data_IF_663398218022
#
_entry.id   IF_663398218022
#
_cell.length_a   1.000
_cell.length_b   1.000
_cell.length_c   1.000
_cell.angle_alpha   90.00
_cell.angle_beta   90.00
_cell.angle_gamma   90.00
#
_symmetry.space_group_name_H-M   'P 1'
#
loop_
_entity.id
_entity.type
_entity.pdbx_description
1 polymer ?
#
# COMPACT_ATOMS: atom_id res chain seq x y z
N UNK A 1 -2.27 1.37 -59.07
CA UNK A 1 -1.85 2.10 -58.01
C UNK A 1 -2.30 1.36 -56.40
N UNK A 2 -3.57 0.58 -56.86
CA UNK A 2 -4.11 0.45 -55.35
C UNK A 2 -3.21 -0.77 -54.16
N UNK A 3 -2.99 -1.79 -54.69
CA UNK A 3 -2.19 -2.26 -54.04
C UNK A 3 -0.61 -2.02 -53.25
N UNK A 4 -0.20 -1.22 -53.46
CA UNK A 4 1.19 -0.72 -53.08
C UNK A 4 0.44 0.01 -51.52
N UNK A 5 -0.37 0.81 -51.32
CA UNK A 5 -1.05 1.76 -50.29
C UNK A 5 -1.12 0.21 -48.97
N UNK A 6 -1.91 -0.72 -49.41
CA UNK A 6 -1.99 -1.97 -48.58
C UNK A 6 -0.78 -2.55 -48.20
N UNK A 7 0.29 -2.45 -48.81
CA UNK A 7 1.51 -3.25 -48.21
C UNK A 7 2.26 -2.44 -47.29
N UNK A 8 2.34 -0.87 -47.65
CA UNK A 8 3.17 -0.09 -46.70
C UNK A 8 2.23 0.09 -45.28
N UNK A 9 0.81 0.29 -45.65
CA UNK A 9 0.06 -0.20 -43.79
C UNK A 9 0.42 -1.29 -43.41
N UNK A 10 0.17 -2.48 -44.14
CA UNK A 10 0.40 -3.28 -43.21
C UNK A 10 2.17 -3.26 -42.64
N UNK A 11 3.34 -3.57 -43.47
CA UNK A 11 4.42 -3.56 -42.78
C UNK A 11 4.66 -2.10 -40.96
N UNK A 12 3.81 -0.86 -41.47
CA UNK A 12 3.86 0.18 -40.64
C UNK A 12 3.24 -0.89 -39.27
N UNK A 13 1.97 -1.39 -39.43
CA UNK A 13 0.97 -1.48 -38.37
C UNK A 13 2.49 -2.95 -38.00
N UNK A 14 3.04 -3.97 -38.25
CA UNK A 14 3.65 -4.52 -37.72
C UNK A 14 4.69 -3.77 -37.20
N UNK A 15 5.49 -3.14 -37.80
CA UNK A 15 6.85 -2.59 -36.72
C UNK A 15 6.03 -1.73 -35.75
N UNK A 16 4.79 -1.40 -35.97
CA UNK A 16 3.88 -0.63 -34.05
C UNK A 16 4.18 -1.69 -33.52
N UNK A 17 3.44 -2.97 -33.99
CA UNK A 17 3.26 -3.73 -32.92
C UNK A 17 4.25 -4.71 -32.43
N UNK A 18 5.49 -4.48 -33.23
CA UNK A 18 6.87 -5.09 -32.49
C UNK A 18 7.37 -3.86 -32.00
N UNK A 19 7.39 -2.66 -32.13
CA UNK A 19 8.03 -1.18 -31.23
C UNK A 19 6.62 -1.60 -29.53
N UNK A 20 5.72 -1.48 -29.75
CA UNK A 20 5.06 -1.86 -28.54
C UNK A 20 5.33 -3.39 -27.75
N UNK A 21 5.54 -4.24 -28.24
CA UNK A 21 5.82 -5.93 -28.13
C UNK A 21 7.25 -5.55 -26.86
N UNK A 22 8.14 -4.89 -27.73
CA UNK A 22 9.95 -4.52 -27.12
C UNK A 22 9.18 -3.28 -25.92
N UNK A 23 8.64 -2.63 -25.80
CA UNK A 23 8.58 -1.63 -24.81
C UNK A 23 7.53 -2.40 -23.54
N UNK A 24 6.43 -2.79 -24.21
CA UNK A 24 5.78 -4.15 -22.86
C UNK A 24 7.00 -4.90 -22.17
N UNK A 25 7.45 -5.76 -22.88
CA UNK A 25 8.70 -6.59 -22.43
C UNK A 25 9.72 -5.97 -21.50
N UNK A 26 10.21 -4.83 -22.06
CA UNK A 26 11.36 -4.09 -21.20
C UNK A 26 10.62 -3.21 -19.74
N UNK A 27 9.64 -3.19 -20.21
CA UNK A 27 8.56 -2.30 -18.97
C UNK A 27 8.43 -3.73 -18.01
N UNK A 28 7.86 -4.77 -18.38
CA UNK A 28 7.70 -5.93 -17.36
C UNK A 28 9.34 -6.36 -16.93
N UNK A 29 10.31 -6.93 -17.36
CA UNK A 29 11.44 -6.73 -17.05
C UNK A 29 12.57 -5.65 -15.79
N UNK A 30 12.13 -4.23 -16.81
CA UNK A 30 12.59 -3.52 -15.36
C UNK A 30 11.93 -2.99 -14.16
N UNK A 31 10.10 -3.53 -14.32
CA UNK A 31 9.25 -3.14 -13.18
C UNK A 31 9.86 -4.46 -12.33
N UNK A 32 9.83 -6.05 -12.56
CA UNK A 32 10.23 -6.67 -12.35
C UNK A 32 11.87 -7.04 -11.48
N UNK A 33 12.26 -6.39 -12.19
CA UNK A 33 13.74 -5.90 -11.46
C UNK A 33 14.03 -5.17 -10.44
N UNK A 34 13.31 -3.52 -10.54
CA UNK A 34 12.91 -2.84 -9.71
C UNK A 34 12.69 -3.40 -8.14
N UNK A 35 11.32 -3.97 -8.60
CA UNK A 35 10.65 -4.87 -7.56
C UNK A 35 11.32 -5.73 -6.60
N UNK A 36 12.67 -6.35 -7.04
CA UNK A 36 13.10 -7.14 -6.87
C UNK A 36 14.65 -6.94 -5.92
N UNK A 37 15.20 -5.68 -6.20
CA UNK A 37 15.49 -4.98 -5.74
C UNK A 37 15.58 -4.32 -4.39
N UNK A 38 14.01 -3.81 -4.35
CA UNK A 38 13.66 -3.73 -3.13
C UNK A 38 12.70 -4.17 -2.18
N UNK A 39 13.25 -5.80 -2.90
CA UNK A 39 13.29 -7.12 -1.77
C UNK A 39 13.98 -6.64 -0.79
N UNK A 40 15.05 -5.77 -0.36
CA UNK A 40 16.25 -6.06 0.78
C UNK A 40 16.28 -4.82 0.75
N UNK A 41 16.42 -3.50 0.03
CA UNK A 41 16.89 -2.61 -0.34
C UNK A 41 15.63 -1.73 0.48
N UNK A 42 15.86 -0.91 1.14
CA UNK A 42 15.16 0.16 1.74
C UNK A 42 14.61 1.23 0.44
N UNK A 43 13.18 1.45 0.31
CA UNK A 43 13.07 2.36 -0.65
C UNK A 43 13.28 3.81 -0.40
N UNK A 44 13.74 4.49 -1.69
CA UNK A 44 14.73 5.77 -0.60
C UNK A 44 13.39 6.34 -0.64
N UNK A 45 12.47 6.80 -1.31
CA UNK A 45 11.42 7.48 -1.37
C UNK A 45 10.16 6.40 -2.16
N UNK A 46 8.69 7.14 -2.26
CA UNK A 46 7.35 6.57 -3.13
C UNK A 46 7.19 7.88 -3.89
N UNK A 47 6.25 6.91 -4.69
CA UNK A 47 5.78 8.19 -5.67
C UNK A 47 4.96 8.89 -4.98
N UNK A 48 4.14 8.57 -4.03
CA UNK A 48 3.69 9.08 -3.24
C UNK A 48 4.18 10.42 -2.77
N UNK A 49 5.56 10.46 -1.94
CA UNK A 49 5.92 11.21 -1.69
C UNK A 49 6.45 12.59 -2.90
N UNK A 50 7.18 12.19 -3.63
CA UNK A 50 7.57 12.86 -4.75
C UNK A 50 5.95 13.46 -5.49
N UNK A 51 5.17 13.07 -5.39
CA UNK A 51 3.95 13.62 -5.86
C UNK A 51 3.07 14.75 -4.92
N UNK A 52 3.30 14.19 -3.10
CA UNK A 52 2.83 15.74 -2.18
C UNK A 52 3.98 16.88 -2.31
N UNK A 53 5.31 16.44 -2.69
CA UNK A 53 6.24 17.70 -2.75
C UNK A 53 6.17 18.24 -3.90
N UNK A 54 5.44 17.82 -5.23
CA UNK A 54 5.53 18.84 -6.16
C UNK A 54 3.87 19.56 -6.13
N UNK A 55 2.98 18.65 -5.51
CA UNK A 55 1.56 19.36 -4.95
C UNK A 55 1.95 20.88 -4.48
N UNK A 56 2.80 19.89 -3.44
CA UNK A 56 2.85 21.56 -2.11
C UNK A 56 3.10 22.96 -3.11
N UNK A 57 4.23 22.40 -4.08
CA UNK A 57 5.01 23.88 -4.71
C UNK A 57 4.16 24.14 -5.48
N UNK A 58 3.21 23.45 -6.76
CA UNK A 58 2.38 24.24 -7.31
C UNK A 58 1.66 24.96 -6.51
N UNK A 59 0.71 24.67 -4.88
CA UNK A 59 0.03 25.61 -4.65
C UNK A 59 0.47 26.35 -3.67
N UNK A 60 2.13 26.69 -3.45
CA UNK A 60 2.72 27.79 -3.03
C UNK A 60 2.84 27.64 -1.51
N UNK A 61 2.58 26.54 -0.78
CA UNK A 61 2.83 26.15 0.45
C UNK A 61 3.61 24.62 0.94
N UNK A 62 5.00 25.22 0.55
CA UNK A 62 5.92 23.77 0.96
C UNK A 62 5.86 23.55 2.06
N UNK A 63 5.96 21.95 1.81
CA UNK A 63 6.02 20.65 2.78
C UNK A 63 7.38 19.80 3.43
N UNK A 64 7.38 20.25 4.28
CA UNK A 64 8.68 19.29 5.12
C UNK A 64 8.26 17.86 5.19
N UNK A 65 8.91 16.44 4.05
CA UNK A 65 8.43 15.51 4.77
C UNK A 65 9.31 15.05 5.64
N UNK A 66 8.61 14.56 6.23
CA UNK A 66 9.19 13.89 7.49
C UNK A 66 8.89 12.05 7.09
N UNK A 67 10.56 11.39 7.39
CA UNK A 67 10.34 10.26 6.99
C UNK A 67 11.31 9.60 7.90
N UNK A 68 11.84 8.36 8.61
CA UNK A 68 12.92 8.06 9.15
C UNK A 68 12.37 6.30 9.25
N UNK A 69 13.11 5.29 8.17
CA UNK A 69 13.09 4.18 8.18
C UNK A 69 13.34 3.16 9.32
N UNK A 70 12.21 1.98 9.53
CA UNK A 70 12.49 1.34 11.09
C UNK A 70 12.69 -0.08 10.06
N UNK A 71 13.55 -0.81 10.27
CA UNK A 71 13.49 -2.29 9.87
C UNK A 71 12.73 -2.85 10.81
N UNK A 72 12.10 -4.54 10.20
CA UNK A 72 10.98 -5.12 10.82
C UNK A 72 11.21 -5.47 12.32
N UNK A 73 11.70 -5.90 12.49
CA UNK A 73 12.45 -5.87 14.38
C UNK A 73 12.55 -4.27 15.09
N UNK A 74 12.61 -3.59 14.31
CA UNK A 74 12.43 -2.37 15.34
C UNK A 74 11.10 -1.55 15.02
N UNK A 75 10.01 -2.62 14.72
CA UNK A 75 8.15 -2.05 14.52
C UNK A 75 7.72 -2.90 15.77
N UNK A 76 7.00 -2.50 16.54
CA UNK A 76 6.05 -3.15 17.62
C UNK A 76 5.35 -4.10 16.97
N UNK A 77 4.90 -4.85 17.95
CA UNK A 77 4.15 -6.13 16.60
C UNK A 77 2.78 -5.36 17.21
N UNK A 78 2.36 -4.93 18.01
CA UNK A 78 0.57 -4.40 17.95
C UNK A 78 0.58 -3.25 17.38
N UNK A 79 1.65 -2.31 16.84
CA UNK A 79 1.37 -1.70 15.10
C UNK A 79 1.21 -2.50 14.25
N UNK A 80 1.90 -3.39 13.92
CA UNK A 80 1.82 -4.37 12.91
C UNK A 80 0.70 -4.96 13.06
N UNK A 81 0.06 -5.89 14.29
CA UNK A 81 -1.10 -6.14 13.79
C UNK A 81 -2.62 -5.34 13.93
N UNK A 82 -2.00 -3.76 15.02
CA UNK A 82 -2.75 -2.73 15.00
C UNK A 82 -3.43 -2.63 13.16
N UNK A 83 -2.70 -2.21 12.28
CA UNK A 83 -2.94 -2.21 10.87
C UNK A 83 -3.15 -3.22 10.14
N UNK A 84 -2.77 -4.48 10.26
CA UNK A 84 -4.15 -5.70 9.69
C UNK A 84 -5.01 -5.77 10.30
N UNK A 85 -5.24 -5.35 11.52
CA UNK A 85 -6.64 -5.51 11.96
C UNK A 85 -7.59 -4.18 11.72
N UNK A 86 -7.21 -3.47 11.24
CA UNK A 86 -7.50 -2.27 10.57
C UNK A 86 -7.93 -1.63 9.40
N UNK A 87 -6.85 -2.42 8.63
CA UNK A 87 -6.91 -1.99 7.10
C UNK A 87 -7.27 -3.68 6.08
N UNK A 88 -6.87 -4.56 6.96
CA UNK A 88 -6.60 -5.87 5.71
C UNK A 88 -6.46 -7.12 6.58
N UNK A 89 -7.50 -7.16 7.04
CA UNK A 89 -7.79 -8.59 8.74
C UNK A 89 -7.16 -10.31 7.76
N UNK A 90 -7.36 -10.25 6.64
CA UNK A 90 -6.83 -11.61 5.79
C UNK A 90 -5.55 -11.11 5.25
N UNK A 91 -4.84 -10.41 5.30
CA UNK A 91 -3.89 -9.79 4.50
C UNK A 91 -2.61 -11.28 4.37
N UNK A 92 -2.56 -11.86 5.64
CA UNK A 92 -1.58 -13.71 5.38
C UNK A 92 -2.23 -14.06 4.58
N UNK A 93 -3.89 -14.40 4.03
CA UNK A 93 -3.93 -15.63 3.23
C UNK A 93 -4.37 -15.16 1.72
N UNK A 94 -4.33 -13.99 1.49
CA UNK A 94 -4.49 -13.81 -0.15
C UNK A 94 -3.40 -13.03 -0.51
N UNK A 95 -3.55 -13.51 -1.81
CA UNK A 95 -2.58 -13.12 -3.10
C UNK A 95 -2.59 -11.34 -3.72
N UNK A 96 -2.91 -10.43 -2.29
CA UNK A 96 -2.55 -9.00 -3.33
C UNK A 96 -4.19 -8.45 -3.35
N UNK A 97 -5.17 -9.85 -3.57
CA UNK A 97 -6.61 -9.35 -3.49
C UNK A 97 -7.68 -9.62 -2.62
N UNK A 98 -8.41 -9.41 -2.16
CA UNK A 98 -9.08 -9.85 -1.31
C UNK A 98 -10.81 -9.93 -2.15
N UNK A 99 -11.31 -11.29 -2.55
CA UNK A 99 -12.38 -11.35 -3.98
C UNK A 99 -13.60 -10.81 -2.90
N UNK A 100 -13.51 -11.67 -1.99
CA UNK A 100 -14.71 -11.28 -1.34
C UNK A 100 -15.24 -10.68 -0.60
N UNK A 101 -13.56 -9.52 -0.02
CA UNK A 101 -13.80 -8.53 0.11
C UNK A 101 -14.51 -7.13 -0.89
N UNK A 102 -13.92 -7.17 -2.16
CA UNK A 102 -14.34 -6.85 -3.40
C UNK A 102 -15.53 -6.70 -3.45
N UNK A 103 -15.99 -8.13 -3.95
CA UNK A 103 -17.27 -8.31 -3.90
C UNK A 103 -18.36 -7.41 -3.39
N UNK A 104 -18.30 -7.77 -1.92
CA UNK A 104 -19.22 -7.09 -0.62
C UNK A 104 -19.08 -5.89 -0.94
N UNK A 105 -17.85 -4.87 -0.90
CA UNK A 105 -17.94 -3.69 -1.05
C UNK A 105 -18.38 -3.14 -2.13
N UNK A 106 -18.53 -4.04 -3.26
CA UNK A 106 -19.33 -3.57 -4.39
C UNK A 106 -20.63 -3.46 -4.19
N UNK A 107 -21.37 -4.45 -3.95
CA UNK A 107 -22.57 -4.60 -3.67
C UNK A 107 -23.34 -3.70 -2.89
N UNK A 108 -22.62 -3.43 -1.66
CA UNK A 108 -22.94 -2.35 -0.54
C UNK A 108 -22.72 -0.83 -1.28
N UNK A 109 -22.02 -0.72 -2.13
CA UNK A 109 -21.79 0.41 -3.16
C UNK A 109 -23.12 0.27 -3.61
N UNK A 110 -23.29 -0.54 -4.48
CA UNK A 110 -24.65 -0.27 -5.28
C UNK A 110 -25.41 -0.01 -4.68
N UNK A 111 -26.08 -0.06 -3.12
CA UNK A 111 -27.20 -0.30 -2.81
C UNK A 111 -27.19 0.92 -2.10
N UNK A 112 -26.42 1.85 -2.47
CA UNK A 112 -26.40 3.31 -2.13
C UNK A 112 -25.89 3.55 -1.27
N UNK A 113 -25.13 3.03 0.04
CA UNK A 113 -24.59 2.89 1.33
C UNK A 113 -23.16 3.88 0.75
N UNK A 114 -22.36 4.61 2.18
CA UNK A 114 -21.27 5.34 1.98
C UNK A 114 -19.91 4.24 1.42
N UNK A 115 -19.17 5.20 0.24
CA UNK A 115 -18.80 4.06 -0.43
C UNK A 115 -17.47 3.71 0.35
N UNK A 116 -17.74 2.07 0.45
CA UNK A 116 -16.77 0.72 0.87
C UNK A 116 -15.37 0.51 -0.28
N UNK A 117 -14.56 0.95 0.60
CA UNK A 117 -13.25 0.24 -0.11
C UNK A 117 -12.64 -1.03 0.23
N UNK A 118 -11.83 -1.46 -0.45
CA UNK A 118 -11.77 -3.25 -0.38
C UNK A 118 -10.27 -3.55 -1.13
N UNK A 119 -9.79 -2.39 -0.61
CA UNK A 119 -8.05 -2.01 -1.38
C UNK A 119 -7.02 -2.32 0.15
N UNK A 120 -6.36 -3.61 -0.81
CA UNK A 120 -5.78 -4.48 0.43
C UNK A 120 -4.23 -3.66 0.38
N UNK A 121 -3.08 -3.92 2.19
CA UNK A 121 -2.26 -3.60 2.24
C UNK A 121 -1.50 -3.67 1.50
N UNK A 122 -1.27 -4.96 0.31
CA UNK A 122 -0.36 -5.22 -1.13
C UNK A 122 -1.07 -3.86 -1.84
N UNK A 123 -1.98 -3.79 -2.15
CA UNK A 123 -2.82 -2.72 -3.27
C UNK A 123 -2.04 -1.28 -2.90
N UNK A 124 -2.43 -1.06 -1.95
CA UNK A 124 -2.28 0.63 -0.99
C UNK A 124 0.11 0.74 -1.05
N UNK A 125 1.00 -0.81 -0.66
CA UNK A 125 1.76 -0.58 -1.28
C UNK A 125 2.20 0.17 -2.25
N UNK A 126 1.69 -0.82 -3.44
CA UNK A 126 1.92 -1.01 -4.87
C UNK A 126 1.62 0.49 -5.32
N UNK A 127 0.32 0.89 -4.57
CA UNK A 127 -0.15 2.53 -5.23
C UNK A 127 0.91 3.54 -4.48
N UNK A 128 1.45 3.35 -3.39
CA UNK A 128 2.24 4.66 -2.64
C UNK A 128 3.40 4.42 -3.29
N UNK A 129 4.28 3.69 -3.40
CA UNK A 129 5.72 3.62 -4.13
C UNK A 129 5.28 3.44 -5.09
N UNK A 130 4.43 3.20 -6.06
CA UNK A 130 4.93 3.42 -7.75
C UNK A 130 4.49 4.36 -8.70
N UNK A 131 3.12 4.53 -8.05
CA UNK A 131 2.17 5.24 -9.06
C UNK A 131 1.20 6.65 -8.06
N UNK A 132 0.78 7.13 -9.07
CA UNK A 132 0.11 8.61 -8.44
C UNK A 132 -1.31 8.27 -7.82
N UNK A 133 -1.72 9.23 -7.39
CA UNK A 133 -3.14 9.46 -6.45
C UNK A 133 -4.53 9.21 -7.39
N UNK A 134 -4.03 10.20 -8.66
CA UNK A 134 -5.30 9.86 -9.69
C UNK A 134 -5.81 8.61 -9.66
N UNK A 135 -7.41 8.84 -10.18
CA UNK A 135 -8.62 7.76 -10.63
C UNK A 135 -8.09 7.60 -11.97
N UNK A 136 -7.56 6.66 -12.56
CA UNK A 136 -8.03 6.00 -13.67
C UNK A 136 -7.98 4.51 -14.03
N UNK A 137 -8.34 4.27 -14.97
CA UNK A 137 -8.40 2.35 -15.78
C UNK A 137 -6.91 2.33 -15.61
N UNK A 138 -6.06 2.64 -16.37
CA UNK A 138 -4.90 2.57 -16.50
C UNK A 138 -3.86 2.71 -15.00
N UNK A 139 -4.06 3.43 -14.51
CA UNK A 139 -3.29 3.77 -13.08
C UNK A 139 -3.68 2.76 -11.91
N UNK A 140 -5.38 1.70 -12.71
CA UNK A 140 -5.73 0.56 -11.60
C UNK A 140 -5.05 -0.37 -12.22
N UNK A 141 -5.15 -0.64 -13.69
CA UNK A 141 -4.32 -1.56 -14.01
C UNK A 141 -3.07 -2.25 -13.63
N UNK A 142 -1.91 -0.42 -13.52
CA UNK A 142 -0.89 -1.04 -13.28
C UNK A 142 -0.25 -0.95 -11.52
N UNK A 143 -1.34 -0.71 -10.77
CA UNK A 143 -1.26 -1.24 -9.52
C UNK A 143 -1.64 -2.53 -9.59
N UNK A 144 -2.81 -3.09 -10.03
CA UNK A 144 -2.83 -4.58 -9.92
C UNK A 144 -1.40 -4.97 -10.64
N UNK A 145 -0.83 -4.83 -11.93
CA UNK A 145 0.55 -5.45 -11.94
C UNK A 145 1.54 -5.36 -11.08
N UNK A 146 1.51 -3.83 -10.29
CA UNK A 146 2.39 -3.95 -8.93
C UNK A 146 2.33 -4.88 -8.05
N UNK A 147 1.01 -4.65 -7.78
CA UNK A 147 0.70 -5.86 -6.56
C UNK A 147 0.49 -7.28 -7.26
N UNK A 148 0.86 -7.80 -8.26
CA UNK A 148 1.23 -9.29 -8.26
C UNK A 148 2.87 -9.34 -7.90
N UNK A 149 3.44 -8.86 -8.83
CA UNK A 149 4.76 -8.46 -8.71
C UNK A 149 5.42 -8.31 -7.45
N UNK A 150 4.78 -7.46 -6.12
CA UNK A 150 5.27 -7.51 -4.99
C UNK A 150 4.95 -8.95 -4.24
N UNK A 151 3.67 -9.38 -4.31
CA UNK A 151 3.10 -10.15 -4.02
C UNK A 151 3.75 -11.91 -4.00
N UNK A 152 4.53 -11.89 -5.38
CA UNK A 152 5.02 -12.78 -5.88
C UNK A 152 6.82 -13.06 -5.56
N UNK A 153 7.23 -11.58 -5.47
CA UNK A 153 8.55 -11.08 -5.32
C UNK A 153 9.07 -11.21 -3.96
N UNK A 154 7.80 -10.60 -3.21
CA UNK A 154 8.50 -10.43 -1.23
C UNK A 154 7.56 -11.59 -0.66
N UNK A 155 7.76 -11.25 0.98
CA UNK A 155 7.52 -12.35 1.95
C UNK A 155 6.13 -11.13 2.47
N UNK A 156 4.93 -11.64 2.82
CA UNK A 156 4.31 -11.15 3.38
C UNK A 156 4.94 -10.14 4.66
N UNK A 157 5.64 -10.10 5.50
CA UNK A 157 6.36 -9.34 6.25
C UNK A 157 6.91 -8.13 5.72
N UNK A 158 7.81 -8.43 4.26
CA UNK A 158 7.86 -7.25 3.67
C UNK A 158 7.63 -6.19 3.17
N UNK A 159 6.64 -6.83 2.59
CA UNK A 159 5.16 -6.06 2.41
C UNK A 159 4.86 -5.14 2.98
N UNK A 160 4.34 -6.05 4.55
CA UNK A 160 3.80 -4.91 5.66
C UNK A 160 4.78 -3.83 6.46
N UNK A 161 6.47 -4.78 5.91
CA UNK A 161 7.50 -3.43 6.46
C UNK A 161 7.49 -1.77 5.98
N UNK A 162 7.41 -2.51 4.53
CA UNK A 162 7.42 -1.53 3.31
C UNK A 162 5.94 -0.49 4.12
N UNK A 163 4.87 -1.30 4.04
CA UNK A 163 3.86 -0.02 4.24
C UNK A 163 3.86 0.45 4.95
N UNK A 164 4.22 -0.08 6.60
CA UNK A 164 4.36 0.60 7.75
C UNK A 164 6.14 1.83 7.88
N UNK A 165 6.60 1.67 6.87
CA UNK A 165 7.56 3.00 6.51
C UNK A 165 7.06 3.85 5.51
N UNK A 166 5.80 3.67 4.59
CA UNK A 166 6.02 4.06 3.14
C UNK A 166 4.36 4.92 3.57
N UNK A 167 3.68 4.64 4.50
CA UNK A 167 2.30 5.09 4.59
C UNK A 167 2.09 6.75 5.07
N UNK A 168 1.49 7.28 4.37
CA UNK A 168 1.52 8.79 5.46
C UNK A 168 0.72 8.45 6.36
N UNK A 169 0.73 9.28 7.76
CA UNK A 169 0.07 9.41 8.88
C UNK A 169 -0.25 10.47 9.96
N UNK A 170 0.36 11.27 8.75
CA UNK A 170 -0.17 13.22 9.40
C UNK A 170 0.56 13.88 7.59
N UNK A 171 -0.31 14.57 7.77
CA UNK A 171 0.33 15.48 6.34
C UNK A 171 1.75 15.72 6.24
N UNK A 172 2.35 15.48 5.31
CA UNK A 172 4.40 15.01 5.27
C UNK A 172 4.57 14.21 6.18
N UNK A 173 3.90 13.27 6.92
CA UNK A 173 4.43 12.30 8.00
C UNK A 173 4.14 11.16 7.28
N UNK A 174 5.67 10.30 7.11
CA UNK A 174 5.82 9.14 6.65
C UNK A 174 6.36 7.92 7.28
N UNK A 175 5.57 7.24 7.57
CA UNK A 175 6.46 6.07 8.44
C UNK A 175 5.91 6.00 9.45
N UNK A 176 5.76 5.16 9.95
CA UNK A 176 5.41 4.53 11.38
C UNK A 176 6.61 5.44 12.69
N UNK A 177 7.93 5.66 12.43
CA UNK A 177 9.16 5.87 13.14
C UNK A 177 8.62 7.58 13.16
N UNK A 178 8.27 8.03 12.11
CA UNK A 178 7.67 9.12 11.76
C UNK A 178 6.82 9.98 12.70
N UNK A 179 5.49 9.30 12.81
CA UNK A 179 4.26 8.93 12.54
C UNK A 179 4.61 9.16 14.53
N UNK A 180 5.30 8.18 14.97
CA UNK A 180 5.52 8.13 16.81
C UNK A 180 5.94 9.39 17.45
N UNK A 181 6.88 9.76 16.52
CA UNK A 181 7.82 11.09 17.52
C UNK A 181 6.46 12.73 17.02
N UNK A 182 6.25 12.50 15.78
CA UNK A 182 4.45 13.83 15.20
C UNK A 182 3.90 13.81 16.45
N UNK A 183 3.21 12.38 16.71
CA UNK A 183 1.75 12.37 17.49
C UNK A 183 2.32 12.21 18.87
N UNK A 184 3.11 11.71 19.29
CA UNK A 184 3.63 11.06 21.01
C UNK A 184 4.38 11.70 21.58
N UNK A 185 5.49 12.15 20.34
CA UNK A 185 6.65 12.47 21.18
C UNK A 185 7.50 11.17 21.48
N UNK A 186 7.84 9.89 20.63
CA UNK A 186 8.20 8.76 21.56
C UNK A 186 9.17 8.38 20.09
N UNK A 187 9.42 7.02 19.89
CA UNK A 187 10.06 6.11 18.68
C UNK A 187 8.95 5.45 18.45
N UNK A 188 9.13 4.91 17.73
CA UNK A 188 7.83 4.04 16.68
C UNK A 188 7.80 2.61 18.07
N UNK A 189 9.36 2.19 18.44
CA UNK A 189 9.63 0.85 18.86
C UNK A 189 8.69 0.87 20.79
N UNK A 190 9.01 2.37 21.24
CA UNK A 190 7.83 2.51 22.69
C UNK A 190 6.93 2.68 22.43
N UNK A 191 5.84 2.15 21.11
CA UNK A 191 4.32 2.74 21.37
C UNK A 191 3.78 1.63 21.91
N UNK A 192 2.83 2.18 22.49
CA UNK A 192 2.01 1.30 23.59
C UNK A 192 0.74 1.02 22.18
N UNK A 193 0.23 -0.33 22.77
CA UNK A 193 -1.25 -0.70 21.97
C UNK A 193 -2.28 0.26 21.90
N UNK A 194 -2.12 0.82 22.50
CA UNK A 194 -3.34 1.73 22.90
C UNK A 194 -3.48 3.22 21.72
N UNK A 195 -1.53 3.43 21.52
CA UNK A 195 -1.03 4.82 20.18
C UNK A 195 -1.22 3.86 19.32
N UNK A 196 -0.64 2.62 19.22
CA UNK A 196 -0.10 1.97 17.83
C UNK A 196 -1.68 1.77 16.91
N UNK A 197 -2.72 1.32 18.08
CA UNK A 197 -4.45 1.49 17.56
C UNK A 197 -4.65 2.47 17.25
N UNK A 198 -4.57 3.84 17.55
CA UNK A 198 -4.78 5.15 17.37
C UNK A 198 -3.99 5.47 15.96
N UNK A 199 -2.63 5.65 15.85
CA UNK A 199 -2.16 5.56 14.65
C UNK A 199 -2.73 4.62 13.64
N UNK A 200 -3.10 3.73 13.64
CA UNK A 200 -3.92 2.43 12.44
C UNK A 200 -5.15 3.38 12.15
N UNK A 201 -5.97 3.88 12.95
CA UNK A 201 -7.30 4.30 13.29
C UNK A 201 -7.40 5.95 12.05
N UNK A 202 -5.66 6.29 12.31
CA UNK A 202 -5.88 7.57 11.31
C UNK A 202 -6.13 7.39 9.76
N UNK A 203 -5.67 5.83 9.49
CA UNK A 203 -4.86 5.53 8.02
C UNK A 203 -5.74 5.57 6.92
N UNK A 204 -7.35 5.95 7.05
CA UNK A 204 -8.28 6.29 5.78
C UNK A 204 -8.21 7.93 5.46
N UNK A 205 -7.78 9.12 6.26
CA UNK A 205 -7.71 9.71 6.20
C UNK A 205 -6.67 10.73 7.22
N UNK A 206 -5.38 10.11 6.82
CA UNK A 206 -3.91 10.57 7.61
C UNK A 206 -4.06 11.91 7.29
N UNK A 207 -4.89 12.78 6.17
CA UNK A 207 -4.46 14.60 6.58
C UNK A 207 -5.06 15.14 7.34
N UNK A 208 -6.66 14.65 7.33
CA UNK A 208 -7.80 15.32 8.28
C UNK A 208 -7.99 14.36 9.75
N UNK A 209 -7.48 13.31 10.09
CA UNK A 209 -7.29 12.74 11.35
C UNK A 209 -6.12 12.70 12.20
N UNK A 210 -6.02 13.23 13.46
CA UNK A 210 -5.52 13.46 13.84
C UNK A 210 -5.00 12.04 14.94
N UNK A 211 -3.72 11.56 15.61
CA UNK A 211 -3.12 10.58 16.62
C UNK A 211 -3.11 11.19 17.63
N UNK A 212 -2.74 12.42 17.78
CA UNK A 212 -2.29 13.18 18.91
C UNK A 212 -3.68 14.08 19.45
N UNK A 213 -4.63 14.38 18.38
CA UNK A 213 -5.89 14.99 18.96
C UNK A 213 -7.17 14.00 18.83
N UNK A 214 -7.18 13.06 18.91
CA UNK A 214 -8.66 12.11 17.96
C UNK A 214 -10.03 12.46 18.53
N UNK A 215 -10.32 12.51 17.44
CA UNK A 215 -11.95 13.21 17.41
C UNK A 215 -12.98 11.65 17.84
N UNK A 216 -13.37 11.96 18.66
CA UNK A 216 -14.77 10.78 18.98
C UNK A 216 -14.97 9.42 18.30
N UNK A 217 -14.90 10.05 17.02
CA UNK A 217 -14.71 9.00 15.54
C UNK A 217 -13.84 8.49 15.70
N UNK A 218 -12.57 8.92 15.65
CA UNK A 218 -11.51 7.75 15.69
C UNK A 218 -10.55 7.74 16.98
N UNK A 219 -11.28 7.63 18.19
CA UNK A 219 -11.34 7.18 19.49
C UNK A 219 -11.99 5.75 19.36
N UNK A 220 -13.41 5.77 18.78
CA UNK A 220 -14.43 4.11 18.72
C UNK A 220 -13.63 3.53 17.54
N UNK A 221 -12.82 4.22 16.34
CA UNK A 221 -12.23 2.99 15.26
C UNK A 221 -10.86 2.90 16.25
N UNK A 222 -9.64 3.57 17.16
CA UNK A 222 -8.93 2.68 17.78
C UNK A 222 -9.51 1.96 18.53
N UNK A 223 -10.83 1.55 19.42
CA UNK A 223 -11.18 1.01 19.95
C UNK A 223 -11.60 -0.07 19.66
N UNK A 224 -12.31 -0.31 18.16
CA UNK A 224 -12.75 -1.54 17.91
C UNK A 224 -11.45 -2.28 17.22
N UNK A 225 -10.21 -0.77 16.71
CA UNK A 225 -8.73 -1.81 16.48
C UNK A 225 -8.53 -2.61 17.28
N UNK A 226 -8.69 -2.31 18.50
CA UNK A 226 -7.86 -2.72 19.78
C UNK A 226 -8.72 -4.27 19.96
N UNK A 227 -10.43 -4.35 20.07
CA UNK A 227 -10.55 -5.52 19.85
C UNK A 227 -10.50 -6.27 18.64
N UNK A 228 -10.47 -6.02 17.64
CA UNK A 228 -9.96 -7.08 16.23
C UNK A 228 -8.42 -7.44 16.38
N UNK A 229 -7.74 -6.88 17.34
CA UNK A 229 -6.35 -7.44 17.77
C UNK A 229 -6.55 -8.44 18.67
N UNK A 230 -7.17 -8.34 19.52
CA UNK A 230 -7.53 -9.41 20.36
C UNK A 230 -7.71 -10.30 19.61
N UNK A 231 -9.11 -10.30 18.81
CA UNK A 231 -9.67 -11.15 18.11
C UNK A 231 -9.36 -11.91 17.16
N UNK A 232 -7.84 -11.58 16.57
CA UNK A 232 -6.83 -11.98 15.61
C UNK A 232 -6.24 -12.92 16.44
N UNK A 233 -5.58 -13.07 17.49
CA UNK A 233 -4.99 -13.23 18.63
C UNK A 233 -3.62 -12.48 19.06
N UNK A 234 -3.91 -11.29 18.99
CA UNK A 234 -2.54 -10.28 19.49
C UNK A 234 -1.39 -10.78 18.42
N UNK A 235 -0.26 -10.57 18.90
CA UNK A 235 0.97 -10.94 17.99
C UNK A 235 1.47 -12.05 17.51
N UNK A 236 0.63 -13.13 17.94
CA UNK A 236 0.74 -14.77 17.63
C UNK A 236 0.34 -14.78 15.86
N UNK A 237 -0.50 -13.64 16.36
CA UNK A 237 -1.16 -13.77 14.30
C UNK A 237 -0.06 -13.08 13.37
N UNK A 238 0.94 -12.58 13.69
CA UNK A 238 2.39 -12.72 12.59
C UNK A 238 2.55 -13.50 12.17
N UNK A 239 2.66 -14.70 13.26
CA UNK A 239 2.96 -15.83 12.57
C UNK A 239 2.52 -16.54 10.93
N UNK A 240 1.02 -16.21 11.17
CA UNK A 240 0.74 -16.49 9.59
C UNK A 240 1.50 -15.74 8.67
N UNK A 241 1.87 -14.61 8.79
CA UNK A 241 2.91 -14.37 7.92
C UNK A 241 4.35 -14.90 6.83
N UNK A 242 4.85 -15.50 8.01
CA UNK A 242 5.77 -16.51 7.60
C UNK A 242 4.98 -17.70 6.94
N UNK A 243 3.80 -18.33 7.39
CA UNK A 243 3.25 -19.72 7.09
C UNK A 243 2.55 -19.09 5.82
N UNK A 244 2.31 -18.06 5.57
CA UNK A 244 1.53 -17.76 3.67
C UNK A 244 2.45 -18.14 2.70
N UNK A 245 3.58 -18.55 2.84
CA UNK A 245 4.18 -19.28 1.57
C UNK A 245 3.92 -20.33 1.60
N UNK A 246 3.78 -21.22 2.49
CA UNK A 246 3.71 -22.62 1.96
C UNK A 246 2.72 -22.71 1.18
N UNK A 247 3.02 -23.00 -0.30
CA UNK A 247 1.98 -22.67 -1.54
C UNK A 247 0.45 -23.32 -1.09
N UNK A 248 -0.09 -23.11 -1.75
CA UNK A 248 -1.48 -23.73 -1.99
C UNK A 248 -1.55 -24.48 -3.20
N UNK A 249 -0.14 -24.83 -3.76
CA UNK A 249 -0.23 -25.98 -4.41
C UNK A 249 0.91 -26.55 -4.30
N UNK A 250 1.21 -27.00 -2.56
CA UNK A 250 2.05 -27.70 -2.41
C UNK A 250 1.95 -29.06 -1.65
N UNK A 251 0.07 -28.97 -1.75
CA UNK A 251 -0.23 -30.22 -1.32
C UNK A 251 -0.89 -30.98 -2.23
#
# INVERSE_FOLDING_TARGET
MARSHGRAKLTMLGTLLQRIRRFLMWFAIGSAALVLVLRWVPPPGTALMVERKVQSWVDGQPIDLQRSWRGWDALPDDLKVAVIAGEDQKFPFHWGFDLPAIRAAFTHNERGGSLRGASTLSQQVSKNLFLWSGRSYLRKGLEAWFTVLIEVLWPKQRILEVYLNSAEWDDGVFGAEAAARHHFNTSAANLSRQQASLLAAVLPAPREWSAARPSPYVLRRAAWIRQQMSQLGGSDYLMNLSKARSAPWAD
#
